data_IF_453489388849
#
_entry.id   IF_453489388849
#
_cell.length_a   1.000
_cell.length_b   1.000
_cell.length_c   1.000
_cell.angle_alpha   90.00
_cell.angle_beta   90.00
_cell.angle_gamma   90.00
#
_symmetry.space_group_name_H-M   'P 1'
#
loop_
_entity.id
_entity.type
_entity.pdbx_description
1 polymer ?
#
# COMPACT_ATOMS: atom_id res chain seq x y z
N UNK A 1 14.64 -22.29 27.47
CA UNK A 1 13.91 -23.62 26.93
C UNK A 1 12.05 -23.07 27.33
N UNK A 2 11.77 -22.74 28.54
CA UNK A 2 10.50 -22.21 28.44
C UNK A 2 10.27 -21.27 27.60
N UNK A 3 11.01 -20.20 27.30
CA UNK A 3 10.34 -18.93 25.95
C UNK A 3 10.27 -19.33 24.49
N UNK A 4 10.86 -20.59 24.69
CA UNK A 4 10.88 -21.52 22.87
C UNK A 4 9.78 -22.08 23.19
N UNK A 5 9.19 -22.76 24.25
CA UNK A 5 7.93 -23.37 24.08
C UNK A 5 6.85 -22.76 23.66
N UNK A 6 6.86 -21.62 24.07
CA UNK A 6 5.78 -20.59 24.54
C UNK A 6 5.58 -19.77 23.10
N UNK A 7 7.02 -20.06 22.38
CA UNK A 7 6.66 -19.28 20.61
C UNK A 7 6.46 -20.12 19.75
N UNK A 8 6.52 -20.91 19.87
CA UNK A 8 5.83 -22.58 19.27
C UNK A 8 4.19 -22.62 19.35
N UNK A 9 3.94 -22.48 20.58
CA UNK A 9 2.49 -22.94 20.90
C UNK A 9 1.63 -21.34 20.13
N UNK A 10 2.22 -20.30 20.05
CA UNK A 10 2.06 -19.27 19.54
C UNK A 10 1.92 -19.42 17.83
N UNK A 11 2.74 -19.62 17.12
CA UNK A 11 3.00 -20.12 16.27
C UNK A 11 1.76 -21.26 15.18
N UNK A 12 1.22 -22.21 16.06
CA UNK A 12 0.63 -23.22 16.20
C UNK A 12 -0.90 -22.61 16.05
N UNK A 13 -1.51 -21.32 16.39
CA UNK A 13 -2.83 -20.76 16.76
C UNK A 13 -3.04 -20.58 15.28
N UNK A 14 -2.22 -20.16 14.60
CA UNK A 14 -2.88 -19.32 13.05
C UNK A 14 -3.41 -20.55 12.00
N UNK A 15 -3.62 -21.58 12.46
CA UNK A 15 -3.56 -22.95 11.52
C UNK A 15 -5.48 -23.03 11.69
N UNK A 16 -5.78 -21.68 11.01
CA UNK A 16 -7.54 -22.39 10.93
C UNK A 16 -8.12 -22.34 9.85
N UNK A 17 -8.72 -22.70 9.02
CA UNK A 17 -8.90 -22.78 7.71
C UNK A 17 -9.91 -22.02 7.33
N UNK A 18 -9.71 -20.87 7.60
CA UNK A 18 -10.55 -19.60 6.60
C UNK A 18 -11.02 -20.13 4.85
N UNK A 19 -11.89 -20.36 4.32
CA UNK A 19 -11.78 -19.93 3.11
C UNK A 19 -10.71 -18.83 2.53
N UNK A 20 -9.94 -18.70 1.74
CA UNK A 20 -8.57 -17.65 1.30
C UNK A 20 -9.77 -16.38 1.09
N UNK A 21 -9.98 -15.57 1.61
CA UNK A 21 -10.24 -14.29 1.30
C UNK A 21 -8.91 -13.83 0.99
N UNK A 22 -8.27 -14.32 -0.76
CA UNK A 22 -7.24 -13.73 -1.46
C UNK A 22 -7.98 -12.75 -2.06
N UNK A 23 -7.63 -11.19 -2.68
CA UNK A 23 -8.19 -10.98 -3.55
C UNK A 23 -7.80 -10.72 -4.87
N UNK A 24 -8.21 -10.45 -5.73
CA UNK A 24 -7.98 -10.13 -7.40
C UNK A 24 -6.30 -9.48 -7.67
N UNK A 25 -5.95 -8.81 -6.67
CA UNK A 25 -4.80 -8.09 -6.56
C UNK A 25 -3.19 -9.08 -6.97
N UNK A 26 -2.70 -9.48 -8.31
CA UNK A 26 -1.56 -10.19 -8.04
C UNK A 26 0.25 -9.66 -7.97
N UNK A 27 -0.39 -7.76 -8.11
CA UNK A 27 1.41 -7.52 -7.89
C UNK A 27 0.79 -5.82 -7.21
N UNK A 28 1.12 -5.77 -6.58
CA UNK A 28 1.46 -4.31 -5.75
C UNK A 28 1.51 -3.00 -6.61
N UNK A 29 2.13 -3.01 -7.94
CA UNK A 29 2.65 -1.97 -8.70
C UNK A 29 2.06 -2.01 -10.31
N UNK A 30 1.50 -3.24 -10.17
CA UNK A 30 0.90 -3.02 -11.79
C UNK A 30 -0.43 -3.07 -11.52
N UNK A 31 -0.90 -2.02 -12.40
CA UNK A 31 -2.62 -1.84 -12.71
C UNK A 31 -3.02 -2.97 -13.17
N UNK A 32 -4.00 -3.25 -13.63
CA UNK A 32 -5.23 -4.36 -13.96
C UNK A 32 -6.34 -3.98 -13.64
N UNK A 33 -7.22 -4.76 -14.90
CA UNK A 33 -8.92 -3.99 -14.73
C UNK A 33 -9.61 -4.88 -14.08
N UNK A 34 -8.50 -5.70 -12.99
CA UNK A 34 -9.20 -6.43 -12.10
C UNK A 34 -10.12 -5.98 -10.91
N UNK A 35 -10.91 -6.32 -10.18
CA UNK A 35 -11.30 -5.44 -9.24
C UNK A 35 -11.79 -6.42 -8.02
N UNK A 36 -11.63 -6.53 -6.62
CA UNK A 36 -12.12 -7.51 -5.69
C UNK A 36 -13.64 -7.54 -6.02
N UNK A 37 -14.23 -9.04 -5.93
CA UNK A 37 -15.66 -9.01 -5.73
C UNK A 37 -16.52 -8.41 -4.80
N UNK A 38 -17.54 -7.83 -4.84
CA UNK A 38 -18.42 -7.33 -3.82
C UNK A 38 -18.33 -7.72 -2.52
N UNK A 39 -18.01 -7.39 -1.69
CA UNK A 39 -17.69 -7.55 -0.14
C UNK A 39 -16.74 -8.03 -0.17
N UNK A 40 -15.50 -8.11 -0.53
CA UNK A 40 -14.57 -8.33 -0.49
C UNK A 40 -13.94 -7.63 0.14
N UNK A 41 -12.64 -8.21 1.06
CA UNK A 41 -11.89 -6.90 1.85
C UNK A 41 -10.22 -7.78 2.15
N UNK A 42 -9.64 -7.03 1.68
CA UNK A 42 -8.33 -7.19 1.81
C UNK A 42 -7.58 -6.12 2.72
N UNK A 43 -6.59 -6.71 3.07
CA UNK A 43 -5.11 -5.90 4.18
C UNK A 43 -3.84 -6.40 3.74
N UNK A 44 -3.30 -5.18 2.46
CA UNK A 44 -1.80 -5.61 2.27
C UNK A 44 -0.74 -5.07 3.08
N UNK A 45 -0.07 -5.17 3.64
CA UNK A 45 1.32 -4.89 4.37
C UNK A 45 2.67 -4.70 3.16
N UNK A 46 2.88 -3.24 3.29
CA UNK A 46 4.13 -3.43 1.87
C UNK A 46 5.48 -2.82 3.12
N UNK A 47 6.66 -3.44 2.84
CA UNK A 47 7.94 -3.38 3.55
C UNK A 47 8.92 -3.17 2.78
N UNK A 48 9.47 -1.39 2.79
CA UNK A 48 10.61 -1.22 1.60
C UNK A 48 11.89 -1.02 2.39
N UNK A 49 12.88 -1.64 2.39
CA UNK A 49 13.85 -1.25 2.66
C UNK A 49 14.82 -0.63 1.47
N UNK A 50 15.39 0.76 1.39
CA UNK A 50 15.82 1.03 0.30
C UNK A 50 17.53 1.46 0.89
N UNK A 51 18.29 1.26 0.59
CA UNK A 51 19.64 1.71 0.68
C UNK A 51 20.95 1.87 -0.44
N UNK A 52 22.05 2.83 0.06
CA UNK A 52 22.51 3.11 -0.97
C UNK A 52 21.92 4.11 -2.11
N UNK A 53 22.93 5.16 -2.23
CA UNK A 53 22.61 6.56 -3.31
C UNK A 53 23.77 6.35 -4.14
N UNK A 54 24.03 7.31 -5.48
CA UNK A 54 24.62 7.18 -6.41
C UNK A 54 25.96 8.08 -5.69
N UNK A 55 25.04 9.30 -4.50
CA UNK A 55 26.66 9.78 -3.73
C UNK A 55 26.16 9.89 -2.10
N UNK A 56 26.94 9.84 -1.09
CA UNK A 56 26.28 9.88 0.46
C UNK A 56 26.15 8.51 0.90
N UNK A 57 25.89 8.89 2.16
CA UNK A 57 25.01 7.16 3.19
C UNK A 57 23.74 7.36 3.55
N UNK A 58 22.74 6.50 2.55
CA UNK A 58 21.34 6.92 2.92
C UNK A 58 20.65 5.28 2.96
N UNK A 59 19.96 5.45 4.39
CA UNK A 59 18.56 4.08 4.16
C UNK A 59 17.93 4.64 4.72
N UNK A 60 16.49 3.83 3.88
CA UNK A 60 15.13 4.24 4.56
C UNK A 60 14.29 2.81 4.48
N UNK A 61 13.32 3.25 5.65
CA UNK A 61 12.71 2.22 5.69
C UNK A 61 11.35 2.30 5.61
N UNK A 62 10.45 1.94 4.45
CA UNK A 62 8.90 2.33 5.08
C UNK A 62 8.20 1.33 4.69
N UNK A 63 6.97 1.82 5.17
CA UNK A 63 5.88 0.84 5.49
C UNK A 63 4.50 1.46 5.35
N UNK A 64 4.26 0.30 4.47
CA UNK A 64 2.44 1.25 3.65
C UNK A 64 1.62 -0.05 4.29
N UNK A 65 0.46 0.13 5.18
CA UNK A 65 -0.34 -0.57 5.21
C UNK A 65 -1.81 -0.37 4.16
N UNK A 66 -2.35 -0.90 3.54
CA UNK A 66 -3.20 -1.25 2.43
C UNK A 66 -4.67 -1.73 3.29
N UNK A 67 -5.62 -1.00 3.12
CA UNK A 67 -7.22 -1.69 3.27
C UNK A 67 -8.16 -1.52 1.83
N UNK A 68 -8.09 -2.58 1.16
CA UNK A 68 -8.72 -2.68 -0.13
C UNK A 68 -10.51 -3.13 0.27
N UNK A 69 -11.31 -2.97 -0.14
CA UNK A 69 -12.51 -2.90 -0.56
C UNK A 69 -13.38 -3.13 -1.68
N UNK A 70 -13.83 -4.57 -2.15
CA UNK A 70 -14.55 -4.52 -3.43
C UNK A 70 -16.37 -3.70 -2.96
N UNK A 71 -16.19 -2.41 -3.54
CA UNK A 71 -17.63 -2.30 -3.03
C UNK A 71 -18.74 -2.48 -4.06
N UNK A 72 -18.54 -3.02 -5.08
CA UNK A 72 -19.15 -4.11 -6.65
C UNK A 72 -18.84 -4.68 -6.92
N UNK A 73 -18.75 -5.89 -7.83
CA UNK A 73 -17.92 -6.35 -8.83
C UNK A 73 -17.29 -5.71 -9.85
N UNK A 74 -17.20 -4.70 -10.06
CA UNK A 74 -16.66 -3.90 -10.98
C UNK A 74 -16.11 -2.17 -10.17
N UNK A 75 -16.28 -2.05 -9.16
CA UNK A 75 -15.74 -0.84 -8.15
C UNK A 75 -14.95 -1.43 -6.78
N UNK A 76 -13.80 -1.09 -6.71
CA UNK A 76 -12.98 -1.14 -5.76
C UNK A 76 -12.42 0.36 -5.49
N UNK A 77 -12.39 0.18 -4.17
CA UNK A 77 -11.24 1.26 -3.12
C UNK A 77 -10.24 1.06 -2.45
N UNK A 78 -9.09 1.31 -2.21
CA UNK A 78 -8.53 1.45 -0.85
C UNK A 78 -7.77 2.10 -0.30
N UNK A 79 -7.63 2.30 0.86
CA UNK A 79 -6.73 3.56 1.94
C UNK A 79 -5.72 3.09 2.25
N UNK A 80 -4.24 3.83 1.55
CA UNK A 80 -3.58 3.46 2.70
C UNK A 80 -2.87 4.49 3.74
N UNK A 81 -1.98 3.93 4.85
CA UNK A 81 -1.69 4.65 5.52
C UNK A 81 -0.07 4.31 5.54
N UNK A 82 0.54 5.17 5.22
CA UNK A 82 2.37 5.21 4.81
C UNK A 82 2.81 5.77 6.19
N UNK A 83 3.97 5.34 6.49
CA UNK A 83 4.84 5.29 7.61
C UNK A 83 6.29 5.50 7.18
N UNK A 84 7.69 6.09 7.73
CA UNK A 84 8.98 5.80 7.03
C UNK A 84 9.80 6.64 8.31
N UNK A 85 10.99 5.76 7.59
CA UNK A 85 12.07 6.23 8.78
C UNK A 85 12.97 6.31 7.40
N UNK A 86 13.46 7.90 7.44
CA UNK A 86 15.12 8.27 6.52
C UNK A 86 15.79 8.26 7.35
N UNK A 87 17.15 8.14 7.08
CA UNK A 87 18.88 8.68 7.41
C UNK A 87 19.54 9.01 6.12
N UNK A 88 19.82 10.10 5.86
CA UNK A 88 20.53 10.58 5.39
C UNK A 88 21.98 11.59 6.05
N UNK A 89 22.77 11.42 5.14
CA UNK A 89 24.23 12.31 5.24
C UNK A 89 23.94 13.32 5.35
N UNK A 90 24.25 14.29 6.33
CA UNK A 90 23.95 16.04 6.06
C UNK A 90 22.34 15.98 6.42
N UNK A 91 21.34 15.52 6.30
CA UNK A 91 20.29 15.75 6.50
C UNK A 91 19.77 15.20 7.72
N UNK A 92 18.62 15.93 8.70
CA UNK A 92 17.93 15.41 9.64
C UNK A 92 17.19 14.24 9.70
N UNK A 93 17.54 13.50 11.05
CA UNK A 93 16.73 11.97 10.52
C UNK A 93 15.30 12.14 10.75
N UNK A 94 14.31 11.47 9.79
CA UNK A 94 12.89 11.79 9.65
C UNK A 94 12.32 10.15 9.92
N UNK A 95 11.51 10.53 11.19
CA UNK A 95 10.27 9.03 11.79
C UNK A 95 9.19 10.15 11.79
N UNK A 96 8.40 9.84 10.92
CA UNK A 96 6.78 10.35 10.92
C UNK A 96 6.13 9.33 10.20
N UNK A 97 4.40 9.53 10.24
CA UNK A 97 3.89 8.81 9.71
C UNK A 97 3.83 9.88 8.09
N UNK A 98 3.75 9.30 6.65
CA UNK A 98 4.27 10.63 5.47
C UNK A 98 3.01 10.96 5.38
N UNK A 99 1.63 10.15 5.08
CA UNK A 99 0.84 10.50 4.57
C UNK A 99 -0.38 9.85 4.64
N UNK A 100 -1.63 9.60 3.90
CA UNK A 100 -2.69 9.00 3.85
C UNK A 100 -3.06 9.12 2.37
N UNK A 101 -2.93 7.91 1.20
CA UNK A 101 -3.38 8.28 0.30
C UNK A 101 -5.04 7.37 0.14
N UNK A 102 -5.91 7.11 -0.66
CA UNK A 102 -7.03 6.32 -1.16
C UNK A 102 -6.97 6.25 -2.36
N UNK A 103 -7.13 5.01 -3.39
CA UNK A 103 -7.15 4.61 -4.65
C UNK A 103 -8.85 3.97 -5.08
N UNK A 104 -9.02 4.37 -6.22
CA UNK A 104 -10.52 3.85 -6.53
C UNK A 104 -10.07 3.08 -8.56
N UNK A 105 -10.69 2.22 -8.28
CA UNK A 105 -10.58 1.22 -9.38
C UNK A 105 -12.16 1.08 -10.22
N UNK A 106 -12.71 1.74 -11.39
CA UNK A 106 -13.61 1.68 -11.71
C UNK A 106 -13.72 0.61 -12.68
N UNK A 107 -13.49 -0.50 -13.00
CA UNK A 107 -14.23 -1.78 -14.33
C UNK A 107 -14.84 -1.55 -15.34
N UNK A 108 -15.02 -0.84 -16.34
CA UNK A 108 -15.63 -0.49 -17.83
C UNK A 108 -16.24 -1.86 -18.31
N UNK A 109 -14.54 -2.28 -18.40
CA UNK A 109 -14.90 -4.10 -19.48
C UNK A 109 -14.08 -4.97 -18.78
N UNK A 110 -14.17 -6.06 -18.81
CA UNK A 110 -13.15 -7.11 -18.64
C UNK A 110 -12.53 -8.27 -19.46
N UNK A 111 -11.61 -7.60 -19.30
CA UNK A 111 -11.02 -8.48 -21.12
C UNK A 111 -11.43 -9.93 -20.44
N UNK A 112 -12.59 -10.85 -19.52
CA UNK A 112 -12.29 -12.07 -19.39
C UNK A 112 -13.69 -12.18 -19.71
N UNK A 113 -14.56 -11.11 -20.19
CA UNK A 113 -15.81 -11.12 -20.85
C UNK A 113 -16.06 -10.59 -22.57
N UNK A 114 -15.18 -9.05 -22.34
CA UNK A 114 -15.15 -8.87 -23.28
C UNK A 114 -13.77 -8.55 -24.25
N UNK A 115 -13.55 -8.44 -25.48
CA UNK A 115 -12.75 -8.22 -26.53
C UNK A 115 -11.63 -7.69 -25.80
N UNK A 116 -11.40 -6.44 -24.99
CA UNK A 116 -10.55 -5.73 -24.51
C UNK A 116 -11.26 -5.26 -23.36
N UNK A 117 -10.36 -5.15 -22.14
CA UNK A 117 -10.72 -4.50 -20.69
C UNK A 117 -9.83 -3.10 -20.69
N UNK A 118 -11.23 -2.08 -20.23
CA UNK A 118 -10.39 -1.23 -19.67
C UNK A 118 -11.12 -0.36 -18.19
N UNK A 119 -10.70 0.39 -17.23
CA UNK A 119 -11.00 0.52 -16.35
C UNK A 119 -10.32 2.27 -15.91
N UNK A 120 -11.10 3.08 -14.87
CA UNK A 120 -10.75 4.16 -14.93
C UNK A 120 -9.92 4.31 -13.67
N UNK A 121 -8.81 4.63 -12.95
CA UNK A 121 -8.30 4.55 -11.98
C UNK A 121 -8.06 5.94 -11.36
N UNK A 122 -8.35 6.10 -10.35
CA UNK A 122 -7.89 7.37 -9.52
C UNK A 122 -7.55 7.32 -7.84
N UNK A 123 -6.33 7.54 -7.45
CA UNK A 123 -5.51 8.28 -6.04
C UNK A 123 -5.34 9.43 -5.91
N UNK A 124 -6.18 10.39 -5.28
CA UNK A 124 -5.99 11.25 -4.33
C UNK A 124 -4.75 11.17 -3.14
N UNK A 125 -4.01 11.85 -2.84
CA UNK A 125 -3.45 11.45 -1.97
C UNK A 125 -2.89 13.05 -0.84
N UNK A 126 -3.16 12.81 0.18
CA UNK A 126 -2.27 14.03 1.62
C UNK A 126 -1.48 13.44 2.21
N UNK A 127 -0.02 14.32 1.49
CA UNK A 127 1.27 13.82 2.44
C UNK A 127 1.59 15.13 3.34
N UNK A 128 2.26 15.05 4.46
CA UNK A 128 2.70 15.47 5.60
C UNK A 128 4.05 14.68 5.48
N UNK A 129 5.25 15.75 4.60
CA UNK A 129 6.69 15.12 4.94
C UNK A 129 7.23 16.03 5.63
N UNK A 130 8.90 15.91 5.41
CA UNK A 130 9.56 16.83 6.17
C UNK A 130 10.59 17.61 4.80
N UNK A 131 10.81 18.79 4.95
CA UNK A 131 11.34 19.13 3.59
C UNK A 131 13.20 20.07 4.46
N UNK A 132 13.77 19.03 4.09
CA UNK A 132 14.72 19.28 4.90
C UNK A 132 15.89 20.60 4.72
N UNK A 133 15.24 21.89 6.11
CA UNK A 133 15.28 22.91 5.88
C UNK A 133 15.38 23.52 7.32
N UNK A 134 14.59 22.59 7.90
CA UNK A 134 14.13 23.03 9.56
C UNK A 134 13.02 24.10 9.55
N UNK A 135 11.84 23.49 8.68
CA UNK A 135 10.81 24.13 8.90
C UNK A 135 9.32 23.19 8.70
N UNK A 136 8.54 22.98 9.64
CA UNK A 136 7.24 22.55 9.41
C UNK A 136 6.50 22.40 8.14
N UNK A 137 6.00 21.19 7.74
CA UNK A 137 5.15 21.56 7.00
C UNK A 137 3.73 22.31 6.71
N UNK A 138 3.65 22.53 5.44
CA UNK A 138 2.33 22.83 5.03
C UNK A 138 1.67 21.51 3.91
N UNK A 139 0.55 21.11 4.67
CA UNK A 139 -0.47 19.82 3.86
C UNK A 139 0.00 19.82 2.29
N UNK A 140 0.45 18.95 1.80
CA UNK A 140 0.31 18.93 0.28
C UNK A 140 -0.73 17.64 -0.29
N UNK A 141 -1.64 18.31 -1.17
CA UNK A 141 -2.13 17.27 -1.68
C UNK A 141 -1.69 17.01 -3.38
N UNK A 142 -2.07 15.57 -3.89
CA UNK A 142 -1.36 14.87 -4.97
C UNK A 142 -2.61 13.80 -5.79
N UNK A 143 -2.80 13.79 -6.66
CA UNK A 143 -4.19 13.39 -7.47
C UNK A 143 -3.14 12.64 -8.75
N UNK A 144 -3.47 11.11 -8.43
CA UNK A 144 -3.40 10.38 -10.10
C UNK A 144 -4.39 9.94 -10.47
N UNK A 145 -4.13 9.99 -12.09
CA UNK A 145 -4.95 9.14 -12.87
C UNK A 145 -4.94 8.84 -14.10
N UNK A 146 -5.51 7.65 -14.08
CA UNK A 146 -4.73 6.43 -15.09
C UNK A 146 -6.34 6.06 -15.91
N UNK A 147 -6.13 5.58 -17.11
CA UNK A 147 -6.56 4.74 -17.75
C UNK A 147 -5.79 3.91 -18.26
N UNK A 148 -6.11 2.13 -17.71
CA UNK A 148 -5.72 0.80 -17.51
C UNK A 148 -6.59 0.39 -18.55
#
# INVERSE_FOLDING_TARGET
MKILKLLLVFVSLIATSSPPLAGEGYFSRFYTTDTNPKGVFEIEQITRNRRDRSQGNYSAFDLRTEFECGFTDSFQGALYINTGHMAAKGAPDDDDVQGISTEFIYRVSSPYTDPIGFALYFEPAFDAHDLHNGLKYDLSFENEFRLI
#
